data_IF_152383168165
#
_entry.id   IF_152383168165
#
_cell.length_a   1.000
_cell.length_b   1.000
_cell.length_c   1.000
_cell.angle_alpha   90.00
_cell.angle_beta   90.00
_cell.angle_gamma   90.00
#
_symmetry.space_group_name_H-M   'P 1'
#
loop_
_entity.id
_entity.type
_entity.pdbx_description
1 polymer ?
#
# COMPACT_ATOMS: atom_id res chain seq x y z
N UNK A 1 2.04 -15.85 -22.47
CA UNK A 1 0.81 -14.83 -21.34
C UNK A 1 0.79 -15.20 -20.38
N UNK A 2 1.21 -14.05 -19.77
CA UNK A 2 1.58 -13.94 -18.03
C UNK A 2 -0.01 -14.27 -17.46
N UNK A 3 -0.49 -15.14 -16.75
CA UNK A 3 -1.47 -15.97 -16.42
C UNK A 3 -1.55 -14.49 -14.79
N UNK A 4 -2.85 -14.15 -15.07
CA UNK A 4 -3.25 -13.06 -13.98
C UNK A 4 -2.96 -13.42 -13.26
N UNK A 5 -2.81 -14.69 -12.13
CA UNK A 5 -2.40 -15.12 -11.13
C UNK A 5 -0.64 -14.62 -11.14
N UNK A 6 -0.17 -15.13 -12.51
CA UNK A 6 1.05 -14.58 -11.81
C UNK A 6 1.24 -13.26 -11.67
N UNK A 7 0.78 -12.32 -12.68
CA UNK A 7 0.65 -10.63 -12.41
C UNK A 7 0.34 -10.38 -10.81
N UNK A 8 -0.73 -10.98 -10.45
CA UNK A 8 -1.34 -10.96 -8.91
C UNK A 8 -0.20 -11.07 -7.92
N UNK A 9 0.56 -12.71 -8.05
CA UNK A 9 1.51 -13.00 -7.09
C UNK A 9 2.82 -12.55 -7.08
N UNK A 10 3.05 -11.29 -8.31
CA UNK A 10 4.20 -10.31 -8.31
C UNK A 10 3.51 -9.08 -7.87
N UNK A 11 2.54 -8.35 -7.86
CA UNK A 11 2.41 -7.76 -7.38
C UNK A 11 2.24 -7.47 -5.60
N UNK A 12 1.47 -8.26 -5.38
CA UNK A 12 1.73 -9.08 -3.66
C UNK A 12 3.17 -9.00 -2.97
N UNK A 13 3.96 -9.75 -3.98
CA UNK A 13 5.59 -9.82 -3.74
C UNK A 13 5.97 -8.20 -3.86
N UNK A 14 5.89 -7.50 -4.46
CA UNK A 14 6.42 -6.15 -4.77
C UNK A 14 5.75 -5.30 -3.95
N UNK A 15 4.47 -5.25 -3.33
CA UNK A 15 4.35 -4.36 -2.20
C UNK A 15 4.29 -4.83 -1.35
N UNK A 16 4.63 -6.19 -0.42
CA UNK A 16 4.98 -6.83 0.35
C UNK A 16 6.72 -6.49 0.87
N UNK A 17 7.59 -6.90 -0.47
CA UNK A 17 8.99 -6.21 0.02
C UNK A 17 9.44 -4.37 0.32
N UNK A 18 8.55 -3.80 -0.27
CA UNK A 18 8.51 -2.53 0.05
C UNK A 18 7.86 -2.43 1.66
N UNK A 19 7.12 -3.13 1.73
CA UNK A 19 5.83 -2.97 3.16
C UNK A 19 7.00 -2.11 4.28
N UNK A 20 6.34 -0.81 4.89
CA UNK A 20 6.64 -0.42 5.92
C UNK A 20 6.64 -1.43 7.41
N UNK A 21 5.92 -1.74 7.91
CA UNK A 21 4.94 -2.84 8.75
C UNK A 21 6.41 -3.91 9.43
N UNK A 22 7.05 -4.39 8.67
CA UNK A 22 8.22 -5.57 8.67
C UNK A 22 9.21 -5.25 9.59
N UNK A 23 10.03 -3.68 8.84
CA UNK A 23 10.75 -3.74 9.71
C UNK A 23 10.68 -1.93 10.37
N UNK A 24 9.67 -1.32 10.41
CA UNK A 24 9.94 0.29 10.55
C UNK A 24 9.09 0.31 11.66
N UNK A 25 8.22 -0.76 11.90
CA UNK A 25 6.59 -0.67 12.63
C UNK A 25 7.43 -1.07 13.70
N UNK A 26 8.34 -2.23 14.42
CA UNK A 26 8.87 -2.50 15.93
C UNK A 26 9.70 -1.20 16.02
N UNK A 27 10.09 -0.30 15.12
CA UNK A 27 11.00 0.70 15.84
C UNK A 27 10.13 1.89 16.54
N UNK A 28 9.23 2.30 15.83
CA UNK A 28 8.15 2.88 15.54
C UNK A 28 7.33 2.84 17.40
N UNK A 29 6.90 1.33 17.19
CA UNK A 29 6.72 0.92 18.57
C UNK A 29 7.02 0.90 19.82
N UNK A 30 8.53 0.60 19.67
CA UNK A 30 9.73 0.97 20.85
C UNK A 30 10.01 1.93 21.08
N UNK A 31 9.55 3.54 20.43
CA UNK A 31 9.91 4.67 20.50
C UNK A 31 11.51 5.16 19.91
N UNK A 32 12.02 4.09 18.74
CA UNK A 32 13.31 4.58 18.35
C UNK A 32 13.35 5.38 17.42
N UNK A 33 12.11 5.50 16.91
CA UNK A 33 11.53 6.18 15.61
C UNK A 33 10.38 7.10 15.45
N UNK A 34 10.32 8.05 15.37
CA UNK A 34 8.60 8.90 15.86
C UNK A 34 8.45 9.06 14.01
N UNK A 35 7.52 9.11 13.78
CA UNK A 35 6.43 9.81 12.55
C UNK A 35 6.95 10.59 11.84
N UNK A 36 7.73 11.94 12.80
CA UNK A 36 8.28 12.89 11.85
C UNK A 36 9.90 12.37 11.32
N UNK A 37 10.14 11.42 11.58
CA UNK A 37 11.33 10.91 11.18
C UNK A 37 11.43 10.71 9.76
N UNK A 38 12.31 11.34 8.77
CA UNK A 38 12.49 11.88 7.49
C UNK A 38 12.76 10.30 6.96
N UNK A 39 13.21 9.59 7.25
CA UNK A 39 13.67 7.93 7.06
C UNK A 39 12.04 7.00 6.83
N UNK A 40 11.35 7.44 8.06
CA UNK A 40 9.95 6.67 8.26
C UNK A 40 9.10 7.42 7.01
N UNK A 41 9.32 8.39 6.97
CA UNK A 41 8.00 9.24 6.10
C UNK A 41 8.82 8.88 4.33
N UNK A 42 9.82 9.07 4.29
CA UNK A 42 10.47 8.70 2.72
C UNK A 42 10.29 7.21 2.31
N UNK A 43 10.52 5.68 3.35
CA UNK A 43 9.93 4.19 3.01
C UNK A 43 8.38 4.71 3.15
N UNK A 44 7.35 5.47 3.82
CA UNK A 44 6.34 5.58 3.74
C UNK A 44 5.74 5.70 2.13
N UNK A 45 6.17 6.92 1.89
CA UNK A 45 5.84 7.62 0.63
C UNK A 45 6.04 6.96 -0.47
N UNK A 46 7.53 5.77 -0.83
CA UNK A 46 7.69 5.27 -1.67
C UNK A 46 6.67 3.64 -1.15
N UNK A 47 6.23 3.26 -0.44
CA UNK A 47 5.31 2.16 -0.77
C UNK A 47 4.13 2.58 -0.91
N UNK A 48 3.91 4.08 -0.77
CA UNK A 48 2.24 4.00 -0.99
C UNK A 48 2.26 4.74 -2.56
N UNK A 49 3.77 5.33 -3.03
CA UNK A 49 4.00 5.30 -4.53
C UNK A 49 3.94 3.75 -5.33
N UNK A 50 4.63 2.71 -4.44
CA UNK A 50 4.95 1.72 -5.61
C UNK A 50 3.54 0.75 -5.58
N UNK A 51 2.58 1.05 -4.48
CA UNK A 51 1.18 0.24 -4.11
C UNK A 51 0.31 0.91 -5.59
N UNK A 52 0.05 2.45 -5.86
CA UNK A 52 -0.57 3.08 -6.43
C UNK A 52 -0.21 2.70 -7.90
N UNK A 53 1.04 2.81 -8.10
CA UNK A 53 1.59 2.31 -9.53
C UNK A 53 1.37 0.57 -9.99
N UNK A 54 1.45 -0.09 -8.94
CA UNK A 54 0.90 -1.45 -8.81
C UNK A 54 -0.60 -1.26 -9.37
N UNK A 55 -1.36 -0.77 -8.63
CA UNK A 55 -3.15 -1.12 -8.73
C UNK A 55 -3.31 -0.20 -10.21
N UNK A 56 -2.67 0.18 -10.96
CA UNK A 56 -2.84 1.23 -11.52
C UNK A 56 -2.29 0.31 -13.23
N UNK A 57 -1.00 -0.11 -13.23
CA UNK A 57 -0.17 -0.65 -14.02
C UNK A 57 -0.74 -2.28 -14.87
N UNK A 58 -0.95 -2.89 -13.63
CA UNK A 58 -1.78 -4.80 -14.03
C UNK A 58 -2.85 -4.76 -14.62
N UNK A 59 -4.05 -4.03 -14.31
CA UNK A 59 -5.13 -4.35 -15.10
C UNK A 59 -6.02 -5.62 -14.45
N UNK A 60 -5.52 -5.71 -13.30
CA UNK A 60 -6.18 -6.55 -12.19
C UNK A 60 -8.11 -6.41 -12.81
N UNK A 61 -8.49 -7.94 -12.44
CA UNK A 61 -9.70 -8.05 -12.15
C UNK A 61 -10.40 -7.36 -10.85
N UNK A 62 -11.93 -7.69 -10.44
CA UNK A 62 -12.11 -7.09 -8.99
C UNK A 62 -11.26 -8.06 -8.14
N UNK A 63 -11.59 -9.39 -8.21
CA UNK A 63 -11.05 -10.29 -7.58
C UNK A 63 -9.71 -10.51 -6.89
N UNK A 64 -8.87 -10.24 -8.07
CA UNK A 64 -7.42 -9.85 -7.56
C UNK A 64 -6.67 -8.61 -6.81
N UNK A 65 -8.04 -6.96 -7.19
CA UNK A 65 -7.89 -6.22 -6.12
C UNK A 65 -8.29 -6.23 -5.39
N UNK A 66 -9.39 -6.82 -4.88
CA UNK A 66 -9.96 -7.11 -3.50
C UNK A 66 -8.72 -7.81 -2.17
N UNK A 67 -7.51 -8.56 -3.07
CA UNK A 67 -6.42 -9.47 -2.10
C UNK A 67 -5.43 -8.29 -2.45
N UNK A 68 -5.34 -7.75 -2.69
CA UNK A 68 -4.46 -6.11 -2.56
C UNK A 68 -5.19 -4.97 -2.50
N UNK A 69 -6.10 -5.55 -1.57
CA UNK A 69 -6.94 -3.75 -0.63
C UNK A 69 -5.84 -3.09 0.35
N UNK A 70 -5.59 -2.17 -0.01
CA UNK A 70 -4.87 -1.30 1.06
C UNK A 70 -5.15 -1.01 1.55
N UNK A 71 -6.21 -1.14 2.49
CA UNK A 71 -7.23 -0.10 3.50
C UNK A 71 -6.85 -0.87 4.90
N UNK A 72 -6.78 -2.34 4.79
CA UNK A 72 -5.74 -2.96 6.25
C UNK A 72 -4.74 -2.52 6.85
N UNK A 73 -3.94 -2.66 5.73
CA UNK A 73 -2.73 -2.01 6.20
C UNK A 73 -2.34 -0.80 6.35
N UNK A 74 -3.26 0.56 5.40
CA UNK A 74 -3.50 2.09 5.96
C UNK A 74 -3.60 2.09 7.11
N UNK A 75 -4.91 1.12 7.84
CA UNK A 75 -5.16 1.60 8.85
C UNK A 75 -4.21 0.85 9.88
N UNK A 76 -3.69 -0.48 9.74
CA UNK A 76 -2.09 -0.14 10.86
C UNK A 76 -1.34 1.01 11.21
N UNK A 77 -0.96 1.35 9.64
CA UNK A 77 0.28 2.45 9.79
C UNK A 77 -0.63 3.73 10.20
N UNK A 78 -1.51 3.93 10.53
CA UNK A 78 -2.80 5.02 11.24
C UNK A 78 -2.76 4.78 12.89
N UNK A 79 -2.82 3.80 12.97
CA UNK A 79 -3.35 3.35 14.44
C UNK A 79 -1.33 3.37 15.21
N UNK A 80 -0.55 3.35 14.45
CA UNK A 80 0.65 3.05 15.01
C UNK A 80 1.23 4.25 15.12
N UNK A 81 0.33 5.78 14.53
CA UNK A 81 1.35 7.20 14.16
C UNK A 81 1.67 7.05 12.89
N UNK A 82 1.75 6.29 12.27
CA UNK A 82 3.21 6.60 10.83
C UNK A 82 2.76 7.25 10.40
N UNK A 83 0.70 6.74 9.70
CA UNK A 83 0.24 8.10 8.76
C UNK A 83 -1.14 8.48 9.81
N UNK A 84 -1.19 9.87 9.01
CA UNK A 84 -2.31 10.74 9.56
C UNK A 84 -3.52 10.58 8.46
N UNK A 85 -4.63 10.17 8.87
CA UNK A 85 -5.70 9.93 8.09
C UNK A 85 -6.53 11.10 7.10
N UNK A 86 -5.45 12.29 7.34
CA UNK A 86 -5.50 13.64 6.86
C UNK A 86 -4.61 14.01 5.80
N UNK A 87 -3.48 12.65 5.80
CA UNK A 87 -2.69 12.46 4.64
C UNK A 87 -3.22 12.83 3.02
N UNK A 88 -2.85 13.79 2.20
CA UNK A 88 -3.45 13.56 0.56
C UNK A 88 -3.16 12.53 0.06
N UNK A 89 -1.61 11.67 0.45
CA UNK A 89 -1.55 10.21 -0.19
C UNK A 89 -2.31 9.07 0.29
N UNK A 90 -2.89 9.00 1.16
CA UNK A 90 -3.58 8.09 2.15
C UNK A 90 -4.72 8.14 0.92
N UNK A 91 -5.83 9.08 0.94
CA UNK A 91 -6.64 9.50 0.05
C UNK A 91 -6.14 9.03 -1.04
N UNK A 92 -5.70 9.83 -1.97
CA UNK A 92 -4.94 9.69 -3.57
C UNK A 92 -5.23 8.00 -3.12
N UNK A 93 -4.46 7.37 -3.03
CA UNK A 93 -4.59 5.76 -2.67
C UNK A 93 -5.18 4.80 -2.83
N UNK A 94 -6.41 5.27 -1.92
CA UNK A 94 -7.71 4.50 -1.74
C UNK A 94 -8.67 4.87 -3.46
N UNK A 95 -8.86 6.29 -3.49
CA UNK A 95 -9.26 7.00 -4.27
C UNK A 95 -8.63 6.35 -5.96
N UNK A 96 -7.56 5.86 -5.86
CA UNK A 96 -6.97 5.01 -7.10
C UNK A 96 -7.37 3.67 -7.12
N UNK A 97 -7.43 2.98 -5.96
CA UNK A 97 -7.68 1.70 -5.89
C UNK A 97 -9.79 1.50 -5.98
N UNK A 98 -10.60 2.41 -5.59
CA UNK A 98 -12.11 2.50 -6.00
C UNK A 98 -12.46 2.87 -7.24
N UNK A 99 -11.45 3.62 -7.71
CA UNK A 99 -11.50 3.87 -9.29
C UNK A 99 -10.61 2.40 -10.39
N UNK A 100 -10.28 1.88 -10.02
CA UNK A 100 -9.19 0.42 -10.12
C UNK A 100 -10.77 -0.49 -10.33
N UNK A 101 -11.23 -0.68 -8.84
CA UNK A 101 -12.37 -1.45 -8.81
C UNK A 101 -13.39 -1.38 -9.77
N UNK A 102 -13.85 -0.01 -9.84
CA UNK A 102 -14.88 0.46 -10.45
C UNK A 102 -14.69 0.13 -11.87
N UNK A 103 -13.74 0.27 -12.36
CA UNK A 103 -13.08 0.11 -14.26
C UNK A 103 -12.85 -1.70 -14.15
N UNK A 104 -12.62 -2.35 -13.14
CA UNK A 104 -12.07 -4.07 -13.29
C UNK A 104 -13.12 -4.84 -13.89
N UNK A 105 -13.38 -5.14 -14.70
CA UNK A 105 -14.48 -6.63 -14.91
C UNK A 105 -14.13 -7.89 -14.11
N UNK A 106 -15.28 -8.70 -13.54
CA UNK A 106 -15.75 -9.76 -13.13
C UNK A 106 -14.11 -10.28 -13.16
#
# INVERSE_FOLDING_TARGET
>A
MESGDQTLQRAITTISQSDPLIKLLDQVKRGRMTPADAGLRAVIDSWLGTYRKTIESAGFNRQALRRIDPSPRLALLIECGVLTDEQRAVADLLESFERAVSNATE
#
